data_IF_769841382872
#
_entry.id   IF_769841382872
#
_cell.length_a   1.000
_cell.length_b   1.000
_cell.length_c   1.000
_cell.angle_alpha   90.00
_cell.angle_beta   90.00
_cell.angle_gamma   90.00
#
_symmetry.space_group_name_H-M   'P 1'
#
loop_
_entity.id
_entity.type
_entity.pdbx_description
1 polymer ?
#
# COMPACT_ATOMS: atom_id res chain seq x y z
N UNK A 1 -4.07 10.10 29.31
CA UNK A 1 -3.41 9.56 28.68
C UNK A 1 -3.40 10.34 27.25
N UNK A 2 -2.09 11.14 26.83
CA UNK A 2 -2.29 11.49 25.56
C UNK A 2 -1.58 10.68 24.62
N UNK A 3 -2.07 9.94 23.70
CA UNK A 3 -1.34 9.20 22.47
C UNK A 3 -0.83 10.15 21.57
N UNK A 4 0.26 10.09 21.90
CA UNK A 4 1.54 11.03 21.24
C UNK A 4 1.30 10.25 19.22
N UNK A 5 1.09 11.21 18.68
CA UNK A 5 0.75 11.01 17.36
C UNK A 5 2.24 10.54 16.26
N UNK A 6 2.42 9.29 16.32
CA UNK A 6 3.62 8.47 15.90
C UNK A 6 3.15 7.66 14.69
N UNK A 7 3.73 8.84 13.73
CA UNK A 7 3.21 8.68 12.21
C UNK A 7 3.48 7.14 11.80
N UNK A 8 4.81 6.24 11.92
CA UNK A 8 4.59 4.93 11.73
C UNK A 8 3.62 4.03 12.32
N UNK A 9 2.80 4.38 13.48
CA UNK A 9 1.63 3.40 13.86
C UNK A 9 0.75 3.92 12.93
N UNK A 10 0.48 4.59 12.15
CA UNK A 10 -0.52 4.57 11.04
C UNK A 10 -0.19 3.63 9.91
N UNK A 11 1.08 4.21 9.09
CA UNK A 11 1.41 2.93 8.34
C UNK A 11 1.58 1.85 8.50
N UNK A 12 1.69 1.41 9.94
CA UNK A 12 2.17 -0.02 10.37
C UNK A 12 0.62 -0.51 10.34
N UNK A 13 -0.36 0.08 10.75
CA UNK A 13 -1.82 -0.18 10.90
C UNK A 13 -1.98 -0.23 9.40
N UNK A 14 -1.92 0.48 8.52
CA UNK A 14 -2.32 0.14 7.26
C UNK A 14 -2.22 -1.05 6.58
N UNK A 15 -0.78 -1.27 6.85
CA UNK A 15 0.39 -2.60 6.25
C UNK A 15 -0.52 -3.80 7.17
N UNK A 16 -0.80 -4.19 7.95
CA UNK A 16 -1.24 -4.81 8.68
C UNK A 16 -3.08 -5.06 8.09
N UNK A 17 -3.91 -3.95 7.75
CA UNK A 17 -5.38 -4.27 6.91
C UNK A 17 -5.34 -4.73 5.81
N UNK A 18 -4.00 -4.03 5.29
CA UNK A 18 -3.84 -4.47 3.60
C UNK A 18 -3.51 -6.04 3.70
N UNK A 19 -2.49 -6.37 4.41
CA UNK A 19 -2.18 -7.64 4.81
C UNK A 19 -3.31 -8.84 4.54
N UNK A 20 -4.23 -8.19 5.66
CA UNK A 20 -5.22 -9.17 6.14
C UNK A 20 -6.08 -9.28 5.11
N UNK A 21 -6.52 -8.02 3.91
CA UNK A 21 -7.21 -8.13 3.27
C UNK A 21 -6.97 -9.09 1.80
N UNK A 22 -5.42 -8.33 1.45
CA UNK A 22 -5.38 -9.20 0.48
C UNK A 22 -4.04 -10.24 0.32
N UNK A 23 -3.54 -10.38 0.36
CA UNK A 23 -2.32 -11.30 0.62
C UNK A 23 -3.06 -13.40 -0.13
N UNK A 24 -3.85 -13.19 0.78
CA UNK A 24 -4.59 -14.55 0.39
C UNK A 24 -4.92 -14.43 -1.27
N UNK A 25 -5.72 -13.25 -1.31
CA UNK A 25 -6.58 -13.08 -2.39
C UNK A 25 -5.79 -12.97 -3.69
N UNK A 26 -4.49 -12.01 -3.81
CA UNK A 26 -3.44 -11.79 -4.83
C UNK A 26 -2.22 -12.47 -4.78
N UNK A 27 -1.65 -12.91 -3.60
CA UNK A 27 -0.57 -13.79 -3.82
C UNK A 27 0.92 -12.71 -3.58
N UNK A 28 0.27 -11.38 -2.94
CA UNK A 28 1.21 -10.34 -2.86
C UNK A 28 2.38 -11.07 -1.57
N UNK A 29 3.43 -10.63 -1.97
CA UNK A 29 4.46 -10.33 -0.87
C UNK A 29 4.51 -9.26 0.35
N UNK A 30 5.49 -9.35 1.19
CA UNK A 30 5.44 -8.28 2.55
C UNK A 30 5.34 -6.84 1.88
N UNK A 31 6.99 -7.00 0.79
CA UNK A 31 7.23 -5.97 0.74
C UNK A 31 6.36 -4.91 -0.35
N UNK A 32 5.41 -5.46 -1.17
CA UNK A 32 4.28 -5.07 -2.24
C UNK A 32 3.43 -4.32 -1.11
N UNK A 33 2.89 -4.91 0.12
CA UNK A 33 2.21 -4.48 1.12
C UNK A 33 2.83 -3.52 1.77
N UNK A 34 4.09 -3.24 2.20
CA UNK A 34 4.37 -2.12 2.72
C UNK A 34 4.32 -1.41 1.81
N UNK A 35 5.08 -1.29 0.62
CA UNK A 35 5.51 -0.20 -0.44
C UNK A 35 3.60 0.56 -0.45
N UNK A 36 2.75 -0.67 -0.66
CA UNK A 36 1.32 0.18 -1.17
C UNK A 36 0.84 1.22 -0.10
N UNK A 37 1.29 0.18 1.28
CA UNK A 37 1.14 1.01 2.62
C UNK A 37 1.40 2.62 2.76
N UNK A 38 2.98 2.47 2.08
CA UNK A 38 3.77 3.84 2.44
C UNK A 38 2.85 4.75 1.33
N UNK A 39 2.39 4.30 0.70
CA UNK A 39 2.02 5.70 -1.00
C UNK A 39 0.80 5.83 0.17
N UNK A 40 -0.24 4.96 0.56
CA UNK A 40 -1.16 5.20 1.17
C UNK A 40 -1.22 6.40 2.09
N UNK A 41 -0.13 6.29 2.78
CA UNK A 41 0.30 7.31 4.24
C UNK A 41 0.62 8.24 4.18
N UNK A 42 1.43 8.21 3.04
CA UNK A 42 1.85 9.76 2.27
C UNK A 42 0.81 10.50 1.33
N UNK A 43 -0.24 9.86 1.35
CA UNK A 43 -1.57 10.39 0.70
C UNK A 43 -0.79 10.42 -0.73
N UNK A 44 0.10 9.74 -1.54
CA UNK A 44 0.33 10.02 -2.81
C UNK A 44 -0.80 10.13 -3.83
N UNK A 45 -0.61 11.27 -4.40
CA UNK A 45 -1.59 10.48 -6.02
C UNK A 45 -1.71 9.72 -6.85
N UNK A 46 -0.66 9.60 -7.49
CA UNK A 46 -0.01 8.81 -8.25
C UNK A 46 0.72 7.45 -7.97
N UNK A 47 0.68 6.32 -8.09
CA UNK A 47 1.38 5.32 -7.65
C UNK A 47 1.74 4.43 -9.32
N UNK A 48 3.16 4.15 -9.40
CA UNK A 48 4.06 3.85 -10.53
C UNK A 48 4.27 2.50 -9.96
N UNK A 49 3.92 1.16 -11.29
CA UNK A 49 5.11 0.40 -11.10
C UNK A 49 4.82 -0.52 -11.85
N UNK A 50 5.65 -1.45 -12.17
CA UNK A 50 5.62 -2.65 -13.89
C UNK A 50 5.35 -4.36 -12.67
N UNK A 51 5.06 -4.10 -11.27
CA UNK A 51 5.05 -5.34 -11.08
C UNK A 51 3.44 -5.60 -10.80
N UNK A 52 2.72 -6.87 -11.77
CA UNK A 52 1.48 -7.65 -11.96
C UNK A 52 0.65 -7.00 -10.41
N UNK A 53 1.68 -7.84 -9.45
CA UNK A 53 0.87 -8.21 -8.31
C UNK A 53 0.77 -6.85 -7.46
N UNK A 54 1.86 -6.03 -7.21
CA UNK A 54 1.60 -4.45 -6.71
C UNK A 54 0.38 -4.03 -7.55
N UNK A 55 0.31 -4.01 -9.14
CA UNK A 55 -0.66 -2.98 -10.08
C UNK A 55 -1.91 -3.54 -9.11
N UNK A 56 -2.34 -4.99 -8.95
CA UNK A 56 -3.18 -5.17 -8.76
C UNK A 56 -3.59 -4.77 -7.09
N UNK A 57 -2.98 -5.06 -6.27
CA UNK A 57 -2.93 -4.51 -4.78
C UNK A 57 -3.33 -3.08 -4.83
N UNK A 58 -2.17 -2.16 -5.80
CA UNK A 58 -2.64 -0.62 -5.55
C UNK A 58 -3.91 -0.56 -6.05
N UNK A 59 -4.68 -0.82 -6.86
CA UNK A 59 -5.61 -0.90 -7.83
C UNK A 59 -6.93 -1.52 -6.42
N UNK A 60 -6.52 -2.71 -5.64
CA UNK A 60 -7.31 -2.81 -4.83
C UNK A 60 -7.57 -2.10 -3.96
N UNK A 61 -6.54 -1.41 -3.39
CA UNK A 61 -6.32 -0.51 -2.34
C UNK A 61 -6.96 0.84 -2.95
N UNK A 62 -7.55 1.11 -3.95
CA UNK A 62 -8.34 2.16 -4.48
C UNK A 62 -7.36 3.31 -4.94
N UNK A 63 -5.69 3.29 -5.31
CA UNK A 63 -5.17 3.94 -5.78
C UNK A 63 -5.05 4.17 -6.92
N UNK A 64 -4.71 5.28 -7.71
CA UNK A 64 -4.48 5.17 -8.90
C UNK A 64 -3.12 4.91 -9.52
N UNK A 65 -3.07 3.90 -10.84
CA UNK A 65 -2.18 3.56 -11.05
C UNK A 65 -1.68 4.18 -12.19
N UNK A 66 -0.08 4.69 -12.67
CA UNK A 66 0.16 5.48 -13.86
C UNK A 66 1.07 4.17 -14.50
N UNK A 67 0.88 4.34 -15.93
CA UNK A 67 2.22 3.43 -16.32
C UNK A 67 3.93 4.39 -16.34
N UNK A 68 4.74 3.81 -16.01
CA UNK A 68 5.79 4.50 -16.55
C UNK A 68 5.91 5.38 -18.17
N UNK A 69 6.45 6.36 -17.80
CA UNK A 69 6.80 7.33 -19.37
C UNK A 69 7.74 5.83 -20.18
N UNK A 70 7.47 5.51 -21.31
CA UNK A 70 8.34 4.93 -22.14
C UNK A 70 9.71 5.70 -22.64
#
# INVERSE_FOLDING_TARGET
MVKLYYPETDSNQITKDLSRKFTSKLGVRSLDILHVAQAIFLKTEEFCSLDIKQIALVKAAGLKIIKPLA
#
